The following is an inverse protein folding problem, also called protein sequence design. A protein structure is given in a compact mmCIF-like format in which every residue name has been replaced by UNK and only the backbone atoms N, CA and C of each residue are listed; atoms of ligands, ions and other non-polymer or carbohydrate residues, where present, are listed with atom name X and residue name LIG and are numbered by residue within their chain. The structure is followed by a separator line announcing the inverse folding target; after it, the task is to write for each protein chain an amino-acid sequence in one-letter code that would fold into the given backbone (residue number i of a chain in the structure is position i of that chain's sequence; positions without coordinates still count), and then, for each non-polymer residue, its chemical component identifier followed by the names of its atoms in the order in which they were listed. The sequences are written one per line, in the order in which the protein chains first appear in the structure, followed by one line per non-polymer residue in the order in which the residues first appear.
data_IF_409114851468
#
_entry.id   IF_409114851468
#
_cell.length_a   1.000
_cell.length_b   1.000
_cell.length_c   1.000
_cell.angle_alpha   90.00
_cell.angle_beta   90.00
_cell.angle_gamma   90.00
#
_symmetry.space_group_name_H-M   'P 1'
#
loop_
_entity.id
_entity.type
_entity.pdbx_description
1 polymer ?
#
# COMPACT_ATOMS: atom_id res chain seq x y z
N UNK A 1 37.05 -18.30 39.85
CA UNK A 1 35.93 -16.78 39.14
C UNK A 1 34.81 -17.71 38.36
N UNK A 2 33.73 -17.15 38.73
CA UNK A 2 32.46 -17.62 37.94
C UNK A 2 32.29 -16.52 36.94
N UNK A 3 31.86 -17.10 35.97
CA UNK A 3 31.70 -16.36 34.89
C UNK A 3 30.64 -15.60 34.98
N UNK A 4 30.82 -14.28 34.56
CA UNK A 4 29.47 -13.48 34.65
C UNK A 4 28.91 -13.18 33.22
N UNK A 5 27.66 -13.62 33.43
CA UNK A 5 26.72 -13.33 32.94
C UNK A 5 25.84 -12.21 32.42
N UNK A 6 26.69 -11.39 31.58
CA UNK A 6 25.95 -10.00 31.14
C UNK A 6 24.75 -10.35 30.39
N UNK A 7 23.99 -10.18 31.29
CA UNK A 7 22.43 -10.16 30.50
C UNK A 7 22.28 -8.64 30.01
N UNK A 8 22.37 -8.28 28.28
CA UNK A 8 21.86 -8.03 27.47
C UNK A 8 20.34 -7.60 27.21
N UNK A 9 19.71 -6.74 27.94
CA UNK A 9 18.36 -6.53 27.41
C UNK A 9 18.08 -5.81 26.50
N UNK A 10 18.29 -6.39 25.49
CA UNK A 10 17.86 -6.12 23.68
C UNK A 10 16.44 -5.84 24.26
N UNK A 11 16.20 -4.02 24.16
CA UNK A 11 14.76 -4.21 24.03
C UNK A 11 14.28 -4.52 22.62
N UNK A 12 13.69 -5.95 22.86
CA UNK A 12 13.06 -6.01 21.57
C UNK A 12 11.85 -5.43 21.09
N UNK A 13 11.91 -3.76 21.25
CA UNK A 13 11.16 -3.18 20.63
C UNK A 13 10.32 -4.10 19.11
N UNK A 14 9.35 -4.82 18.74
CA UNK A 14 9.34 -5.44 17.43
C UNK A 14 9.35 -4.23 16.25
N UNK A 15 10.05 -3.58 16.23
CA UNK A 15 10.47 -2.26 15.24
C UNK A 15 9.30 -2.68 13.63
N UNK A 16 9.57 -3.86 13.24
CA UNK A 16 8.61 -3.88 12.13
C UNK A 16 7.08 -3.76 12.07
N UNK A 17 6.63 -3.77 13.19
CA UNK A 17 5.34 -3.31 13.49
C UNK A 17 4.83 -2.18 13.19
N UNK A 18 5.92 -0.83 14.03
CA UNK A 18 5.86 0.65 13.35
C UNK A 18 6.12 0.67 11.82
N UNK A 19 6.97 0.25 11.59
CA UNK A 19 7.21 0.69 10.25
C UNK A 19 6.39 -0.02 9.31
N UNK A 20 5.83 -0.93 9.09
CA UNK A 20 4.60 -1.46 8.78
C UNK A 20 3.57 -0.19 8.40
N UNK A 21 3.10 -0.08 9.91
CA UNK A 21 2.01 1.04 9.70
C UNK A 21 2.42 2.04 9.25
N UNK A 22 4.02 2.88 9.56
CA UNK A 22 4.21 4.11 8.75
C UNK A 22 4.33 3.55 7.35
N UNK A 23 4.93 2.79 6.61
CA UNK A 23 4.68 2.15 5.54
C UNK A 23 3.39 2.03 4.91
N UNK A 24 2.35 1.42 5.27
CA UNK A 24 0.92 1.99 5.25
C UNK A 24 0.08 3.79 4.96
N UNK A 25 0.79 4.14 5.84
CA UNK A 25 0.16 5.56 5.89
C UNK A 25 1.14 6.45 5.21
N UNK A 26 2.44 6.21 4.60
CA UNK A 26 2.83 6.30 3.45
C UNK A 26 2.64 6.27 2.24
N UNK A 27 1.81 4.82 1.86
CA UNK A 27 1.23 4.21 0.97
C UNK A 27 -0.28 4.86 0.84
N UNK A 28 -1.23 4.97 1.27
CA UNK A 28 -2.69 6.03 2.03
C UNK A 28 -1.84 7.52 1.16
N UNK A 29 -0.79 7.94 1.80
CA UNK A 29 -0.99 9.47 1.26
C UNK A 29 -0.88 9.70 -0.25
N UNK A 30 0.59 8.58 -1.08
CA UNK A 30 0.55 8.53 -2.31
C UNK A 30 -0.49 7.90 -3.13
N UNK A 31 -1.02 7.21 -2.50
CA UNK A 31 -2.69 6.80 -3.51
C UNK A 31 -3.89 7.95 -3.01
N UNK A 32 -3.55 8.96 -2.20
CA UNK A 32 -4.83 10.22 -2.69
C UNK A 32 -4.11 10.89 -3.31
N UNK A 33 -2.90 11.04 -2.87
CA UNK A 33 -2.16 12.49 -4.43
C UNK A 33 -2.15 11.82 -5.66
N UNK A 34 -1.79 10.41 -6.00
CA UNK A 34 -2.15 10.02 -6.73
C UNK A 34 -3.70 9.86 -7.64
N UNK A 35 -4.59 9.36 -7.08
CA UNK A 35 -6.08 9.57 -7.15
C UNK A 35 -6.47 11.35 -7.44
N UNK A 36 -6.21 12.14 -6.78
CA UNK A 36 -6.46 13.43 -7.19
C UNK A 36 -5.35 14.27 -8.32
N UNK A 37 -4.55 13.76 -8.63
CA UNK A 37 -3.37 14.23 -9.75
C UNK A 37 -4.04 14.06 -11.13
N UNK A 38 -3.85 15.15 -12.13
CA UNK A 38 -4.33 14.86 -13.44
C UNK A 38 -3.29 14.66 -14.24
N UNK A 39 -2.30 14.00 -13.86
CA UNK A 39 -1.23 14.09 -15.07
C UNK A 39 -0.61 12.15 -14.64
N UNK A 40 -2.25 11.36 -14.84
CA UNK A 40 -1.39 10.13 -14.87
C UNK A 40 -1.06 10.13 -16.62
N UNK A 41 -1.52 10.48 -17.33
CA UNK A 41 -0.86 10.24 -18.45
C UNK A 41 -0.30 11.78 -18.86
N UNK A 42 0.76 12.28 -19.89
CA UNK A 42 1.00 13.44 -20.25
C UNK A 42 0.84 13.13 -21.90
N UNK A 43 0.81 14.40 -22.90
CA UNK A 43 1.09 14.68 -24.14
C UNK A 43 0.82 15.89 -24.54
N UNK A 44 2.10 16.49 -25.40
CA UNK A 44 2.40 17.52 -25.68
C UNK A 44 1.26 18.96 -25.77
N UNK A 45 1.53 19.42 -23.98
CA UNK A 45 0.39 20.07 -24.10
C UNK A 45 -1.19 19.61 -23.11
N UNK A 46 -0.74 18.47 -23.08
CA UNK A 46 -2.03 17.56 -22.79
C UNK A 46 -1.81 16.76 -21.43
N UNK A 47 -2.64 16.80 -20.25
CA UNK A 47 -2.57 15.91 -19.22
C UNK A 47 -3.86 15.08 -18.97
N UNK A 48 -4.12 13.89 -19.05
CA UNK A 48 -5.13 13.55 -18.23
C UNK A 48 -5.06 12.10 -17.39
N UNK A 49 -5.52 12.84 -16.45
CA UNK A 49 -5.88 11.81 -14.68
C UNK A 49 -7.31 11.25 -14.88
N UNK A 50 -7.17 10.60 -13.86
CA UNK A 50 -8.92 9.78 -13.35
C UNK A 50 -9.96 10.37 -13.50
N UNK A 51 -9.97 11.95 -13.20
CA UNK A 51 -11.27 12.75 -12.70
C UNK A 51 -11.28 13.61 -14.07
N UNK A 52 -10.25 14.68 -14.57
CA UNK A 52 -10.22 15.65 -15.48
C UNK A 52 -8.80 15.33 -16.59
N UNK A 53 -9.73 16.33 -17.30
CA UNK A 53 -8.39 16.27 -18.59
C UNK A 53 -7.98 17.85 -18.92
N UNK A 54 -6.90 17.75 -18.78
CA UNK A 54 -6.39 19.64 -19.12
C UNK A 54 -6.27 19.67 -20.24
N UNK A 55 -6.11 21.22 -21.06
CA UNK A 55 -5.31 21.15 -21.89
C UNK A 55 -4.78 22.18 -22.22
N UNK A 56 -3.92 22.51 -22.69
CA UNK A 56 -3.40 24.33 -22.99
C UNK A 56 -3.83 24.75 -24.17
N UNK A 57 -4.44 25.65 -24.10
CA UNK A 57 -5.74 26.23 -25.17
C UNK A 57 -4.66 27.29 -26.24
N UNK A 58 -3.56 27.57 -25.57
CA UNK A 58 -3.08 29.56 -26.17
C UNK A 58 -1.58 29.07 -26.41
N UNK A 59 -1.06 28.95 -27.50
CA UNK A 59 -0.07 29.30 -28.18
C UNK A 59 1.28 29.64 -27.23
N UNK A 60 0.73 30.69 -26.60
CA UNK A 60 1.74 31.61 -25.68
C UNK A 60 1.71 30.64 -24.15
N UNK A 61 0.54 29.44 -24.21
CA UNK A 61 0.92 28.62 -22.93
C UNK A 61 0.35 29.02 -21.74
N UNK A 62 -0.11 30.23 -21.56
CA UNK A 62 -0.66 30.37 -20.53
C UNK A 62 -1.69 30.16 -19.98
N UNK A 63 -2.78 29.94 -21.15
CA UNK A 63 -3.94 29.46 -20.28
C UNK A 63 -4.11 27.76 -20.32
N UNK A 64 -4.69 27.26 -19.17
CA UNK A 64 -5.24 25.33 -18.82
C UNK A 64 -6.04 25.78 -19.02
N UNK A 65 -6.94 24.97 -19.63
CA UNK A 65 -8.58 24.68 -19.61
C UNK A 65 -8.41 23.16 -18.90
N UNK A 66 -9.50 22.73 -18.06
CA UNK A 66 -9.71 21.73 -17.53
C UNK A 66 -11.29 21.07 -17.12
N UNK A 67 -11.16 20.20 -18.26
CA UNK A 67 -12.64 19.53 -17.93
C UNK A 67 -13.21 18.55 -17.61
N UNK A 68 -14.42 17.90 -17.06
CA UNK A 68 -13.88 16.57 -17.02
C UNK A 68 -13.68 15.17 -17.64
N UNK A 69 -13.22 14.59 -17.39
CA UNK A 69 -12.97 13.42 -18.59
C UNK A 69 -14.01 12.33 -18.07
N UNK A 70 -14.20 12.55 -19.78
CA UNK A 70 -15.10 12.01 -20.71
C UNK A 70 -15.14 9.96 -19.79
N UNK A 71 -16.88 10.36 -19.77
CA UNK A 71 -16.82 8.57 -19.00
C UNK A 71 -17.17 7.49 -19.98
N UNK A 72 -16.11 6.86 -19.76
CA UNK A 72 -15.43 5.67 -20.30
C UNK A 72 -15.64 4.72 -19.42
N UNK A 73 -16.35 3.44 -19.54
CA UNK A 73 -16.58 2.41 -18.33
C UNK A 73 -15.40 1.81 -17.78
N UNK A 74 -14.23 1.94 -18.82
CA UNK A 74 -13.09 1.00 -18.20
C UNK A 74 -12.43 2.62 -17.12
N UNK A 75 -12.26 3.80 -17.32
CA UNK A 75 -12.02 5.06 -16.72
C UNK A 75 -13.19 5.11 -15.10
N UNK A 76 -14.22 4.62 -15.61
CA UNK A 76 -15.32 3.96 -14.64
C UNK A 76 -14.80 3.16 -13.32
N UNK A 77 -14.80 1.94 -13.85
CA UNK A 77 -13.95 1.06 -13.20
C UNK A 77 -12.62 1.38 -12.33
N UNK A 78 -11.77 1.70 -13.27
CA UNK A 78 -10.87 2.25 -12.79
C UNK A 78 -10.98 3.48 -11.55
N UNK A 79 -11.72 4.57 -11.33
CA UNK A 79 -12.11 5.42 -10.48
C UNK A 79 -12.25 4.47 -8.59
N UNK A 80 -13.75 3.17 -9.48
CA UNK A 80 -14.20 2.79 -8.72
C UNK A 80 -13.45 1.75 -7.66
N UNK A 81 -12.18 1.16 -8.04
CA UNK A 81 -11.33 0.61 -7.33
C UNK A 81 -10.51 1.64 -6.69
N UNK A 82 -9.91 2.33 -7.55
CA UNK A 82 -9.03 2.98 -6.42
C UNK A 82 -9.58 3.82 -5.53
N UNK A 83 -10.69 4.08 -5.29
CA UNK A 83 -11.72 4.94 -4.39
C UNK A 83 -11.88 3.47 -2.94
N UNK A 84 -12.32 2.35 -3.32
CA UNK A 84 -12.22 0.93 -2.93
C UNK A 84 -11.04 0.90 -2.27
N UNK A 85 -9.78 0.70 -2.80
CA UNK A 85 -8.63 0.51 -2.62
C UNK A 85 -8.11 1.41 -1.43
N UNK A 86 -8.47 2.32 -1.98
CA UNK A 86 -8.30 3.42 -0.43
C UNK A 86 -9.01 3.62 0.84
N UNK A 87 -10.37 2.99 0.53
CA UNK A 87 -10.74 2.78 2.13
C UNK A 87 -10.56 1.83 2.67
N UNK A 88 -10.29 0.68 1.59
CA UNK A 88 -9.38 -0.94 2.19
C UNK A 88 -8.53 -0.19 3.11
N UNK A 89 -7.44 0.33 2.70
CA UNK A 89 -6.59 0.42 3.03
C UNK A 89 -6.24 1.36 4.27
N UNK A 90 -7.21 2.50 4.35
CA UNK A 90 -7.75 2.82 5.51
C UNK A 90 -8.08 2.26 6.68
N UNK A 91 -8.92 1.14 6.24
CA UNK A 91 -9.37 0.18 7.33
C UNK A 91 -8.18 -0.83 7.95
N UNK A 92 -7.28 -1.43 7.09
CA UNK A 92 -6.48 -2.09 7.27
C UNK A 92 -5.05 -0.81 8.16
N UNK A 93 -5.17 0.05 7.70
CA UNK A 93 -4.06 1.05 8.52
C UNK A 93 -4.71 1.40 10.53
N UNK A 94 -6.09 1.73 9.72
CA UNK A 94 -6.60 1.68 11.30
C UNK A 94 -6.67 0.30 12.29
N UNK A 95 -7.16 -0.74 11.90
CA UNK A 95 -7.29 -1.94 12.16
C UNK A 95 -5.75 -2.24 12.58
N UNK A 96 -3.98 -1.97 12.30
CA UNK A 96 -3.02 -2.24 12.60
C UNK A 96 -2.94 -1.23 13.46
N UNK A 97 -3.05 -0.20 13.28
CA UNK A 97 -2.92 1.31 14.76
C UNK A 97 -3.86 0.81 16.04
N UNK A 98 -4.94 0.07 15.93
CA UNK A 98 -5.47 -0.13 17.06
C UNK A 98 -4.58 -1.79 17.51
N UNK A 99 -4.31 -2.52 16.32
CA UNK A 99 -3.51 -3.45 17.41
C UNK A 99 -2.04 -3.50 17.70
N UNK A 100 -1.23 -2.07 17.87
CA UNK A 100 -0.50 -1.31 18.44
C UNK A 100 -0.84 -0.85 19.84
N UNK A 101 -2.03 -0.50 20.08
CA UNK A 101 -2.17 -0.22 21.26
C UNK A 101 -2.93 -1.18 21.68
N UNK A 102 -3.24 -2.25 21.71
CA UNK A 102 -3.90 -3.89 22.15
C UNK A 102 -3.11 -4.58 22.97
N UNK A 103 -2.74 -3.76 24.39
CA UNK A 103 -2.03 -5.10 25.44
C UNK A 103 -2.75 -6.44 25.12
N UNK A 104 -3.78 -6.55 24.98
CA UNK A 104 -4.12 -8.34 25.24
C UNK A 104 -3.37 -9.21 23.98
N UNK A 105 -2.83 -9.76 24.30
CA UNK A 105 -1.33 -10.22 23.26
C UNK A 105 -2.57 -11.45 22.22
N UNK A 106 -3.91 -12.14 22.64
CA UNK A 106 -5.01 -12.69 21.67
C UNK A 106 -5.25 -11.80 20.83
N UNK A 107 -5.92 -11.19 21.35
CA UNK A 107 -6.68 -9.71 20.53
C UNK A 107 -5.72 -9.65 19.40
N UNK A 108 -4.60 -8.91 19.97
CA UNK A 108 -3.42 -8.32 19.43
C UNK A 108 -3.04 -9.34 18.19
N UNK A 109 -2.78 -10.55 18.36
CA UNK A 109 -2.35 -11.01 17.00
C UNK A 109 -3.63 -11.31 16.02
N UNK A 110 -5.14 -11.06 15.98
CA UNK A 110 -6.32 -11.32 15.47
C UNK A 110 -6.41 -9.96 14.54
N UNK A 111 -5.50 -9.18 14.97
CA UNK A 111 -6.06 -7.30 14.44
C UNK A 111 -4.87 -7.61 13.60
N UNK A 112 -3.74 -7.85 13.66
CA UNK A 112 -2.51 -7.46 13.03
C UNK A 112 -2.87 -9.01 11.83
N UNK A 113 -3.40 -10.14 11.97
CA UNK A 113 -3.88 -10.98 11.00
C UNK A 113 -4.57 -10.50 9.92
N UNK A 114 -5.88 -10.19 10.73
CA UNK A 114 -6.66 -9.04 9.84
C UNK A 114 -5.97 -7.72 8.89
N UNK A 115 -5.48 -7.22 9.48
CA UNK A 115 -4.77 -6.14 9.19
C UNK A 115 -3.99 -6.14 7.86
N UNK A 116 -3.10 -7.65 7.51
CA UNK A 116 -2.22 -8.00 6.80
C UNK A 116 -3.38 -8.22 5.85
N UNK A 117 -4.29 -9.18 6.20
CA UNK A 117 -5.47 -9.75 4.62
C UNK A 117 -5.93 -8.38 4.29
N UNK A 118 -6.46 -7.58 4.85
CA UNK A 118 -7.04 -6.41 4.33
C UNK A 118 -6.11 -5.27 3.61
N UNK A 119 -5.04 -5.31 3.85
CA UNK A 119 -4.29 -4.46 3.32
C UNK A 119 -3.59 -5.60 2.09
N UNK A 120 -3.35 -6.42 2.08
CA UNK A 120 -3.47 -7.52 0.39
C UNK A 120 -4.52 -7.19 -0.33
N UNK A 121 -6.10 -7.08 0.17
CA UNK A 121 -7.04 -6.63 -0.77
C UNK A 121 -7.10 -5.40 -1.42
N UNK A 122 -6.38 -4.44 -0.48
CA UNK A 122 -6.61 -3.23 -1.00
C UNK A 122 -5.14 -2.55 -2.00
N UNK A 123 -4.00 -3.95 -1.64
CA UNK A 123 -2.79 -3.97 -2.76
C UNK A 123 -3.65 -4.63 -4.19
N UNK A 124 -4.30 -5.37 -4.49
CA UNK A 124 -4.74 -6.34 -5.53
C UNK A 124 -5.79 -5.33 -6.08
N UNK A 125 -6.63 -4.56 -5.59
CA UNK A 125 -7.43 -3.91 -6.15
C UNK A 125 -6.92 -2.72 -6.52
N UNK A 126 -5.81 -2.02 -6.48
CA UNK A 126 -5.16 -0.90 -6.79
C UNK A 126 -4.18 -1.37 -7.68
N UNK A 127 -3.70 -2.62 -8.02
CA UNK A 127 -2.63 -3.20 -8.82
C UNK A 127 -3.76 -3.24 -9.90
N UNK A 128 -4.95 -4.16 -10.02
CA UNK A 128 -5.75 -4.20 -11.22
C UNK A 128 -6.34 -3.02 -11.80
N UNK A 129 -6.52 -1.77 -11.27
CA UNK A 129 -6.53 -0.54 -11.28
C UNK A 129 -5.75 0.41 -12.32
N UNK A 130 -4.45 0.00 -11.60
CA UNK A 130 -2.74 0.62 -12.26
C UNK A 130 -2.54 -0.55 -13.60
N UNK A 131 -3.16 -1.73 -13.79
CA UNK A 131 -3.06 -2.38 -15.16
C UNK A 131 -4.32 -2.32 -16.40
N UNK A 132 -5.44 -2.15 -15.55
CA UNK A 132 -6.10 -1.72 -16.65
C UNK A 132 -6.05 -0.42 -17.25
N UNK A 133 -6.26 0.82 -16.58
CA UNK A 133 -5.95 1.94 -16.81
C UNK A 133 -4.64 1.70 -18.58
N UNK A 134 -3.70 1.41 -18.47
CA UNK A 134 -2.90 1.57 -19.71
C UNK A 134 -3.35 0.59 -20.53
N UNK A 135 -3.89 -0.33 -20.31
CA UNK A 135 -4.04 -1.85 -21.25
C UNK A 135 -5.47 -1.04 -22.22
N UNK A 136 -6.37 -0.74 -21.38
CA UNK A 136 -7.39 0.05 -22.22
C UNK A 136 -7.27 1.40 -22.71
N UNK A 137 -6.28 2.10 -22.30
CA UNK A 137 -5.96 3.31 -23.16
C UNK A 137 -4.93 2.95 -24.10
N UNK A 138 -4.14 2.03 -23.88
CA UNK A 138 -3.60 1.49 -25.46
C UNK A 138 -4.73 1.08 -26.42
N UNK A 139 -5.54 0.41 -26.33
CA UNK A 139 -6.42 -0.50 -26.85
C UNK A 139 -7.46 0.94 -27.96
N UNK A 140 -7.31 2.01 -27.18
CA UNK A 140 -8.01 2.93 -27.76
C UNK A 140 -7.37 3.91 -28.29
N UNK A 141 -6.23 4.26 -27.96
CA UNK A 141 -5.09 4.90 -29.40
C UNK A 141 -4.66 4.45 -30.26
N UNK A 142 -4.38 3.02 -30.52
CA UNK A 142 -3.93 1.91 -31.52
C UNK A 142 -5.29 2.49 -32.65
N UNK A 143 -6.56 2.45 -32.14
CA UNK A 143 -7.43 2.94 -32.61
C UNK A 143 -7.52 4.35 -33.77
N UNK A 144 -6.54 5.37 -32.85
CA UNK A 144 -6.41 6.96 -32.80
C UNK A 144 -5.81 6.89 -34.02
N UNK A 145 -5.26 7.77 -34.62
CA UNK A 145 -3.32 7.78 -35.20
C UNK A 145 -3.84 9.37 -34.45
N UNK A 146 -2.87 9.51 -33.05
CA UNK A 146 -3.33 11.19 -32.71
C UNK A 146 -1.98 11.22 -31.51
N UNK A 147 -0.98 11.61 -31.33
CA UNK A 147 -0.45 11.96 -30.42
C UNK A 147 0.39 11.15 -29.56
N UNK A 148 1.62 11.39 -28.85
CA UNK A 148 2.88 10.68 -28.38
C UNK A 148 2.15 10.77 -26.99
N UNK A 149 1.64 9.60 -26.07
CA UNK A 149 1.18 9.63 -24.56
C UNK A 149 2.24 9.31 -23.90
N UNK A 150 3.10 10.14 -22.85
CA UNK A 150 3.63 9.34 -22.17
C UNK A 150 3.08 8.67 -20.61
N UNK A 151 3.32 8.17 -19.55
CA UNK A 151 3.24 7.98 -18.51
C UNK A 151 3.52 8.94 -17.31
N UNK A 152 2.92 9.98 -16.76
CA UNK A 152 3.21 11.05 -16.28
C UNK A 152 3.14 10.39 -14.27
N UNK A 153 3.84 11.63 -14.10
CA UNK A 153 4.43 11.24 -12.54
C UNK A 153 3.22 10.40 -11.48
N UNK A 154 2.06 10.82 -11.51
CA UNK A 154 1.46 10.41 -10.58
C UNK A 154 0.57 9.00 -11.20
N UNK A 155 1.04 8.22 -11.96
CA UNK A 155 0.65 6.81 -12.55
C UNK A 155 2.29 6.06 -11.98
N UNK A 156 3.09 6.79 -11.58
CA UNK A 156 4.59 6.62 -10.94
C UNK A 156 4.13 6.64 -9.56
N UNK A 157 3.64 7.31 -8.84
CA UNK A 157 3.38 7.81 -7.49
C UNK A 157 2.17 6.47 -7.16
N UNK A 158 1.43 6.37 -8.23
CA UNK A 158 0.63 4.70 -7.89
C UNK A 158 0.96 3.62 -7.86
N UNK A 159 2.43 2.95 -8.55
CA UNK A 159 2.67 1.78 -8.56
C UNK A 159 3.81 2.20 -7.09
N UNK A 160 4.26 3.18 -6.82
CA UNK A 160 4.51 3.39 -5.42
C UNK A 160 4.29 3.30 -4.40
N UNK A 161 2.74 3.69 -4.35
CA UNK A 161 2.20 3.78 -3.09
C UNK A 161 1.60 1.84 -3.19
N UNK A 162 1.42 1.18 -4.68
CA UNK A 162 1.16 -0.42 -4.12
C UNK A 162 2.39 -1.05 -3.98
N UNK A 163 3.50 -0.74 -3.75
CA UNK A 163 5.03 -0.98 -3.87
C UNK A 163 4.86 -1.21 -2.13
N UNK A 164 4.82 0.21 -1.40
CA UNK A 164 4.45 0.24 0.06
C UNK A 164 3.53 -0.31 0.69
N UNK A 165 2.55 -0.41 0.00
CA UNK A 165 1.34 -1.58 0.66
C UNK A 165 1.66 -3.01 0.40
N UNK A 166 1.89 -3.03 -0.42
CA UNK A 166 2.64 -4.28 -0.41
C UNK A 166 3.72 -4.93 0.68
N UNK A 167 4.93 -3.86 0.96
CA UNK A 167 5.82 -4.12 2.00
C UNK A 167 5.42 -3.85 2.93
N UNK A 168 4.48 -2.91 3.25
CA UNK A 168 3.78 -2.92 4.87
C UNK A 168 2.97 -4.43 4.59
N UNK A 169 2.29 -5.25 3.94
CA UNK A 169 1.47 -6.38 3.82
C UNK A 169 2.89 -7.29 4.44
N UNK A 170 3.86 -7.35 3.81
CA UNK A 170 5.41 -8.22 3.61
C UNK A 170 5.58 -8.57 4.95
N UNK A 171 6.00 -6.84 5.59
CA UNK A 171 6.54 -6.79 7.07
C UNK A 171 5.70 -7.31 8.43
N UNK A 172 4.57 -7.11 8.00
CA UNK A 172 3.11 -7.93 9.16
C UNK A 172 3.43 -9.33 8.72
N UNK A 173 3.63 -9.92 7.65
CA UNK A 173 3.84 -11.36 7.57
C UNK A 173 4.93 -11.88 8.26
N UNK A 174 6.39 -11.15 8.17
CA UNK A 174 7.33 -11.62 8.61
C UNK A 174 6.95 -11.67 10.02
N UNK A 175 6.65 -10.49 10.69
CA UNK A 175 6.53 -10.23 12.06
C UNK A 175 5.14 -11.36 12.66
N UNK A 176 4.48 -11.79 11.72
CA UNK A 176 3.52 -12.68 12.37
C UNK A 176 4.38 -14.19 12.48
N UNK A 177 5.08 -14.20 11.42
CA UNK A 177 5.78 -15.84 11.30
C UNK A 177 6.83 -15.50 12.47
N UNK A 178 7.59 -14.93 12.87
CA UNK A 178 8.10 -14.67 13.89
C UNK A 178 7.70 -14.85 15.15
N UNK A 179 6.77 -14.47 15.34
CA UNK A 179 5.67 -14.42 16.57
C UNK A 179 5.01 -15.95 16.82
N UNK A 180 4.65 -16.69 15.66
CA UNK A 180 4.50 -18.07 15.43
C UNK A 180 5.96 -19.00 16.15
N UNK A 181 6.81 -19.10 15.58
CA UNK A 181 8.04 -19.45 15.73
C UNK A 181 8.45 -19.68 17.84
N UNK A 182 8.46 -18.00 17.78
CA UNK A 182 8.77 -17.72 19.48
C UNK A 182 7.74 -18.35 20.41
N UNK A 183 6.52 -18.61 19.61
CA UNK A 183 5.39 -19.50 21.02
C UNK A 183 5.23 -20.39 21.05
N UNK A 184 5.89 -21.15 19.66
CA UNK A 184 6.55 -22.77 19.33
C UNK A 184 7.60 -23.10 20.73
N UNK A 185 8.48 -22.23 20.61
CA UNK A 185 10.13 -22.07 21.22
C UNK A 185 9.70 -22.57 22.55
N UNK A 186 8.89 -21.41 23.24
CA UNK A 186 8.32 -21.56 24.50
C UNK A 186 7.42 -22.71 24.99
N UNK A 187 6.69 -23.14 24.02
CA UNK A 187 5.73 -24.76 24.53
C UNK A 187 6.91 -25.78 24.40
N UNK A 188 7.75 -25.71 23.44
CA UNK A 188 8.80 -27.04 23.80
C UNK A 188 9.59 -27.09 24.60
N UNK A 189 9.91 -25.94 25.25
CA UNK A 189 11.23 -25.67 26.62
C UNK A 189 9.91 -25.98 27.89
N UNK A 190 9.05 -25.91 27.69
CA UNK A 190 8.17 -26.10 28.75
C UNK A 190 7.87 -27.69 28.78
N UNK A 191 7.91 -28.11 28.20
CA UNK A 191 7.72 -29.89 27.79
C UNK A 191 8.75 -30.14 28.40
N UNK A 192 10.26 -29.81 27.97
CA UNK A 192 11.07 -30.58 28.36
C UNK A 192 11.84 -29.69 29.44
N UNK A 193 11.27 -29.68 30.80
CA UNK A 193 12.21 -29.61 32.12
C UNK A 193 13.60 -29.74 32.03
N UNK A 194 14.35 -28.99 32.34
CA UNK A 194 16.07 -29.51 32.43
C UNK A 194 15.58 -30.55 33.48
N UNK A 195 16.57 -31.67 33.53
CA UNK A 195 16.16 -32.87 34.67
C UNK A 195 17.32 -31.90 36.06
N UNK A 196 16.68 -31.53 36.81
CA UNK A 196 17.56 -31.04 38.14
C UNK A 196 18.66 -31.56 38.09
N UNK A 197 19.87 -31.14 38.00
CA UNK A 197 20.71 -31.67 38.64
C UNK A 197 21.61 -31.55 39.99
N UNK A 198 21.31 -32.91 40.19
CA UNK A 198 21.24 -33.41 41.92
C UNK A 198 22.44 -33.68 42.16
#
# INVERSE_FOLDING_TARGET
MAPTVAIETVIIVRPLKVIAVLCGCVALFLMMLSIAATTWLEADGRREGLWELCRRTDTDGMEIECIKNQPRAWIEACRALCLMALAVCLCAVIVACVGLKTERFRWKYHYYKAAMIIMFIAVTLQAISLIIFPVKFLEEITQKEEVRWEFGWAYGIGWGSAIFMLGASILLLIDRDNEEVMYREKTNHNINPEPEEV
#
